data_IF_149972936861
#
_entry.id   IF_149972936861
#
_cell.length_a   1.000
_cell.length_b   1.000
_cell.length_c   1.000
_cell.angle_alpha   90.00
_cell.angle_beta   90.00
_cell.angle_gamma   90.00
#
_symmetry.space_group_name_H-M   'P 1'
#
loop_
_entity.id
_entity.type
_entity.pdbx_description
1 polymer ?
#
# COMPACT_ATOMS: atom_id res chain seq x y z
N UNK A 1 6.87 -22.73 47.71
CA UNK A 1 4.90 -23.38 47.12
C UNK A 1 4.48 -21.90 46.94
N UNK A 2 4.32 -21.47 45.72
CA UNK A 2 3.44 -19.83 45.23
C UNK A 2 1.67 -20.74 45.04
N UNK A 3 1.06 -20.49 45.58
CA UNK A 3 -0.49 -20.63 45.37
C UNK A 3 -0.89 -19.50 44.04
N UNK A 4 -1.55 -20.00 43.15
CA UNK A 4 -1.76 -19.83 41.95
C UNK A 4 -2.52 -19.23 42.21
N UNK A 5 -3.20 -17.77 42.18
CA UNK A 5 -3.93 -16.73 42.85
C UNK A 5 -5.42 -16.86 41.44
N UNK A 6 -6.24 -16.91 41.94
CA UNK A 6 -7.47 -17.11 41.39
C UNK A 6 -7.43 -15.75 40.48
N UNK A 7 -8.29 -15.70 38.79
CA UNK A 7 -8.54 -14.67 38.20
C UNK A 7 -9.44 -13.72 38.95
N UNK A 8 -10.14 -13.96 40.02
CA UNK A 8 -10.92 -13.58 40.52
C UNK A 8 -10.09 -12.21 42.09
N UNK A 9 -9.23 -12.77 42.62
CA UNK A 9 -8.29 -12.16 43.54
C UNK A 9 -7.12 -11.18 42.66
N UNK A 10 -6.48 -11.78 40.97
CA UNK A 10 -6.01 -11.05 40.55
C UNK A 10 -7.06 -9.43 40.10
N UNK A 11 -7.89 -9.57 39.88
CA UNK A 11 -8.65 -8.71 38.60
C UNK A 11 -8.72 -7.27 40.26
N UNK A 12 -9.07 -8.44 41.51
CA UNK A 12 -9.28 -7.69 42.66
C UNK A 12 -7.91 -6.23 42.95
N UNK A 13 -7.03 -7.55 42.67
CA UNK A 13 -5.65 -6.56 42.98
C UNK A 13 -5.21 -5.89 42.11
N UNK A 14 -5.76 -5.77 40.98
CA UNK A 14 -5.43 -4.69 39.89
C UNK A 14 -6.37 -3.38 40.11
N UNK A 15 -7.09 -3.93 40.54
CA UNK A 15 -8.61 -2.76 40.95
C UNK A 15 -7.78 -1.99 42.14
N UNK A 16 -7.67 -2.95 42.96
CA UNK A 16 -6.95 -1.62 44.27
C UNK A 16 -5.98 -1.06 43.79
N UNK A 17 -4.98 -1.56 42.86
CA UNK A 17 -3.63 -0.73 42.79
C UNK A 17 -3.91 0.43 41.82
N UNK A 18 -5.30 0.21 41.03
CA UNK A 18 -5.13 1.35 39.76
C UNK A 18 -6.39 2.59 40.38
N UNK A 19 -7.13 1.89 41.45
CA UNK A 19 -8.19 3.04 41.78
C UNK A 19 -8.57 3.83 42.77
N UNK A 20 -7.72 2.45 44.13
CA UNK A 20 -7.80 2.59 45.46
C UNK A 20 -6.29 3.38 45.92
N UNK A 21 -5.34 2.94 45.51
CA UNK A 21 -4.20 3.13 45.55
C UNK A 21 -3.61 5.02 45.07
N UNK A 22 -4.53 5.53 43.75
CA UNK A 22 -4.19 6.70 43.35
C UNK A 22 -5.27 7.86 44.14
N UNK A 23 -6.61 7.12 44.71
CA UNK A 23 -7.38 7.96 45.76
C UNK A 23 -6.66 7.97 46.61
N UNK A 24 -5.97 7.25 47.61
CA UNK A 24 -5.26 7.55 48.73
C UNK A 24 -3.94 8.08 48.49
N UNK A 25 -3.46 8.18 47.70
CA UNK A 25 -2.27 9.07 47.43
C UNK A 25 -2.76 10.32 47.04
N UNK A 26 -3.85 10.49 46.60
CA UNK A 26 -4.42 11.85 46.28
C UNK A 26 -5.35 12.75 47.76
N UNK A 27 -5.76 11.38 48.52
CA UNK A 27 -6.15 12.11 49.87
C UNK A 27 -5.17 12.46 50.95
N UNK A 28 -4.43 11.87 50.76
CA UNK A 28 -2.74 12.03 51.33
C UNK A 28 -2.54 13.51 50.66
N UNK A 29 -1.98 13.38 49.57
CA UNK A 29 -1.72 15.04 49.14
C UNK A 29 -2.64 16.38 49.54
N UNK A 30 -3.97 16.07 49.57
CA UNK A 30 -4.59 16.85 50.36
C UNK A 30 -4.56 17.37 51.30
N UNK A 31 -3.97 15.78 52.59
CA UNK A 31 -3.70 16.21 53.74
C UNK A 31 -2.77 17.07 54.24
N UNK A 32 -1.32 16.71 53.27
CA UNK A 32 -0.33 17.84 53.05
C UNK A 32 -0.39 19.40 53.02
N UNK A 33 -1.21 19.76 52.08
CA UNK A 33 -1.55 20.88 51.71
C UNK A 33 -2.27 21.65 52.46
N UNK A 34 -2.57 21.24 53.67
CA UNK A 34 -3.56 22.44 54.66
C UNK A 34 -5.06 22.54 54.05
N UNK A 35 -5.31 21.93 53.41
CA UNK A 35 -6.21 22.18 52.15
C UNK A 35 -7.94 21.74 52.91
N UNK A 36 -8.00 20.76 53.17
CA UNK A 36 -8.72 19.78 53.95
C UNK A 36 -9.89 20.80 54.98
N UNK A 37 -9.47 21.64 54.99
CA UNK A 37 -10.27 22.78 55.98
C UNK A 37 -10.89 23.79 55.27
N UNK A 38 -11.35 23.58 54.20
CA UNK A 38 -12.05 24.08 53.02
C UNK A 38 -13.41 23.23 52.98
N UNK A 39 -14.69 23.91 53.41
CA UNK A 39 -15.90 22.75 52.99
C UNK A 39 -15.69 22.39 51.47
N UNK A 40 -15.56 22.72 50.49
CA UNK A 40 -15.40 22.39 48.93
C UNK A 40 -14.63 21.15 49.51
N UNK A 41 -13.22 20.99 49.62
CA UNK A 41 -12.33 19.84 49.23
C UNK A 41 -13.06 18.23 49.59
N UNK A 42 -13.70 18.84 50.85
CA UNK A 42 -14.55 17.77 52.00
C UNK A 42 -15.63 16.89 50.99
N UNK A 43 -16.23 17.87 50.47
CA UNK A 43 -17.23 17.50 49.71
C UNK A 43 -16.65 16.87 48.38
N UNK A 44 -15.90 17.54 47.79
CA UNK A 44 -14.99 16.89 46.45
C UNK A 44 -14.75 15.18 46.45
N UNK A 45 -14.20 15.49 47.88
CA UNK A 45 -13.15 13.80 48.20
C UNK A 45 -14.43 12.87 48.82
N UNK A 46 -15.86 13.41 49.13
CA UNK A 46 -16.92 12.19 49.51
C UNK A 46 -17.67 11.63 48.07
N UNK A 47 -17.35 13.19 47.02
CA UNK A 47 -18.12 12.62 46.01
C UNK A 47 -17.04 11.72 45.51
N UNK A 48 -16.18 11.78 44.95
CA UNK A 48 -15.01 10.89 44.35
C UNK A 48 -14.92 9.46 44.84
N UNK A 49 -15.00 9.38 46.16
CA UNK A 49 -14.64 7.77 47.15
C UNK A 49 -16.56 7.51 46.44
N UNK A 50 -17.43 8.12 46.52
CA UNK A 50 -18.86 7.73 45.92
C UNK A 50 -18.58 7.09 44.40
N UNK A 51 -18.41 7.59 43.73
CA UNK A 51 -17.95 8.06 42.30
C UNK A 51 -17.19 6.28 42.35
N UNK A 52 -15.78 6.18 42.69
CA UNK A 52 -15.12 5.03 42.96
C UNK A 52 -16.04 3.86 43.09
N UNK A 53 -16.60 3.95 44.21
CA UNK A 53 -17.36 3.12 45.15
C UNK A 53 -18.52 2.25 43.78
N UNK A 54 -19.36 3.58 43.47
CA UNK A 54 -19.97 2.87 42.26
C UNK A 54 -19.39 2.29 40.83
N UNK A 55 -18.11 2.94 40.50
CA UNK A 55 -17.63 2.08 39.52
C UNK A 55 -17.31 0.75 39.91
N UNK A 56 -16.60 0.23 41.02
CA UNK A 56 -16.28 -0.72 41.88
C UNK A 56 -17.92 -1.75 41.72
N UNK A 57 -18.84 -1.48 41.60
CA UNK A 57 -19.89 -2.17 42.28
C UNK A 57 -20.38 -2.54 40.45
N UNK A 58 -19.96 -1.63 40.08
CA UNK A 58 -20.74 -2.03 38.11
C UNK A 58 -19.52 -2.75 37.95
N UNK A 59 -18.48 -2.57 37.49
CA UNK A 59 -17.19 -3.19 37.45
C UNK A 59 -17.37 -4.68 37.94
N UNK A 60 -17.57 -4.88 39.01
CA UNK A 60 -17.97 -6.21 39.55
C UNK A 60 -19.18 -7.00 38.98
N UNK A 61 -20.37 -6.42 38.73
CA UNK A 61 -21.50 -7.21 37.84
C UNK A 61 -20.93 -7.63 36.65
N UNK A 62 -20.34 -6.53 35.76
CA UNK A 62 -19.64 -7.26 34.19
C UNK A 62 -18.96 -8.53 34.50
N UNK A 63 -18.06 -8.20 35.82
CA UNK A 63 -16.94 -9.92 35.66
C UNK A 63 -17.61 -10.64 35.50
N UNK A 64 -18.61 -10.66 36.91
CA UNK A 64 -19.53 -11.99 37.52
C UNK A 64 -20.54 -12.21 35.87
N UNK A 65 -20.77 -11.10 35.49
CA UNK A 65 -21.90 -11.46 34.28
C UNK A 65 -20.88 -12.20 33.33
N UNK A 66 -20.15 -11.72 32.91
CA UNK A 66 -18.92 -12.61 31.85
C UNK A 66 -18.48 -14.05 32.14
N UNK A 67 -18.38 -14.03 33.81
CA UNK A 67 -17.85 -15.45 34.47
C UNK A 67 -18.97 -16.31 34.31
N UNK A 68 -20.27 -15.66 34.05
CA UNK A 68 -21.76 -16.71 34.45
C UNK A 68 -21.35 -17.36 32.71
N UNK A 69 -21.23 -16.39 31.58
CA UNK A 69 -21.48 -16.78 30.12
C UNK A 69 -20.17 -17.80 29.98
N UNK A 70 -19.47 -17.74 30.29
CA UNK A 70 -18.18 -18.67 29.87
C UNK A 70 -18.28 -19.28 30.75
N UNK A 71 -18.83 -19.99 32.15
CA UNK A 71 -19.45 -21.10 32.61
C UNK A 71 -20.90 -22.17 31.83
N UNK A 72 -21.43 -21.32 31.03
CA UNK A 72 -22.41 -22.02 30.46
C UNK A 72 -21.86 -21.79 29.03
N UNK A 73 -20.34 -21.63 28.66
CA UNK A 73 -20.39 -22.21 26.95
C UNK A 73 -18.96 -23.51 27.05
N UNK A 74 -18.71 -23.56 27.98
CA UNK A 74 -17.84 -24.37 28.94
C UNK A 74 -18.18 -25.61 29.71
N UNK A 75 -20.14 -26.15 29.31
CA UNK A 75 -20.31 -27.23 30.07
C UNK A 75 -19.76 -28.60 29.16
N UNK A 76 -19.01 -29.57 29.66
CA UNK A 76 -18.83 -30.50 29.25
C UNK A 76 -20.06 -31.40 28.71
N UNK A 77 -20.17 -32.00 27.09
CA UNK A 77 -21.29 -32.66 26.86
C UNK A 77 -21.80 -33.59 27.84
N UNK A 78 -22.81 -33.30 28.19
CA UNK A 78 -23.47 -34.70 28.70
C UNK A 78 -23.69 -36.22 28.07
N UNK A 79 -23.71 -37.18 28.27
CA UNK A 79 -23.90 -38.10 27.56
C UNK A 79 -25.60 -38.33 27.42
N UNK A 80 -26.03 -38.37 26.22
CA UNK A 80 -27.01 -38.70 25.87
C UNK A 80 -28.50 -38.92 26.85
N UNK A 81 -29.13 -37.78 27.24
CA UNK A 81 -30.53 -37.78 27.57
C UNK A 81 -31.45 -37.96 26.58
N UNK A 82 -32.82 -39.00 26.68
CA UNK A 82 -33.09 -38.98 25.21
C UNK A 82 -34.06 -37.93 24.66
N UNK A 83 -34.43 -37.07 24.17
CA UNK A 83 -35.05 -36.24 23.68
C UNK A 83 -36.75 -36.82 23.96
N UNK A 84 -37.67 -35.28 24.35
CA UNK A 84 -39.46 -35.72 24.43
C UNK A 84 -39.78 -36.43 23.29
N UNK A 85 -40.71 -36.95 22.92
CA UNK A 85 -41.44 -37.34 21.71
C UNK A 85 -42.31 -36.16 21.26
N UNK A 86 -41.62 -36.60 19.49
CA UNK A 86 -41.57 -35.25 18.27
C UNK A 86 -43.46 -35.49 17.84
N UNK A 87 -44.09 -36.14 18.28
CA UNK A 87 -45.40 -36.50 17.89
C UNK A 87 -46.66 -35.29 17.51
N UNK A 88 -46.75 -33.87 17.94
CA UNK A 88 -47.23 -33.04 17.93
C UNK A 88 -47.24 -32.12 17.20
N UNK A 89 -47.26 -31.87 15.50
CA UNK A 89 -47.55 -30.65 14.94
C UNK A 89 -48.32 -29.59 15.46
N UNK A 90 -48.68 -28.69 15.95
CA UNK A 90 -49.87 -27.36 16.75
C UNK A 90 -49.73 -27.47 15.18
N UNK A 91 -50.58 -27.67 14.42
CA UNK A 91 -51.68 -26.60 13.09
C UNK A 91 -53.04 -26.01 14.02
N UNK A 92 -52.34 -24.89 13.39
CA UNK A 92 -53.48 -23.43 13.83
C UNK A 92 -54.50 -23.51 12.63
N UNK A 93 -55.59 -23.57 12.46
CA UNK A 93 -56.51 -23.58 11.65
C UNK A 93 -57.12 -22.33 11.26
N UNK A 94 -57.01 -21.71 10.25
CA UNK A 94 -57.60 -20.78 10.04
C UNK A 94 -56.60 -19.07 9.72
N UNK A 95 -56.81 -19.24 8.39
CA UNK A 95 -55.64 -18.06 7.48
C UNK A 95 -55.58 -18.12 6.07
N UNK A 96 -56.57 -18.60 5.34
CA UNK A 96 -55.98 -18.79 3.71
C UNK A 96 -55.48 -17.46 2.99
N UNK A 97 -54.85 -16.84 3.83
CA UNK A 97 -53.78 -15.16 3.35
C UNK A 97 -52.76 -15.58 3.36
N UNK A 98 -51.95 -16.10 4.41
CA UNK A 98 -50.40 -15.84 4.31
C UNK A 98 -49.80 -16.56 3.70
N UNK A 99 -50.29 -17.44 2.74
CA UNK A 99 -49.46 -17.99 1.35
C UNK A 99 -49.01 -16.57 0.52
N UNK A 100 -49.85 -15.57 0.31
CA UNK A 100 -49.62 -14.78 -0.67
C UNK A 100 -48.69 -13.43 0.13
N UNK A 101 -48.64 -13.26 1.53
CA UNK A 101 -47.31 -12.55 1.66
C UNK A 101 -46.30 -13.00 2.56
N UNK A 102 -46.26 -14.44 2.31
CA UNK A 102 -45.01 -15.24 2.59
C UNK A 102 -44.17 -15.08 1.22
N UNK A 103 -45.25 -15.23 -0.21
CA UNK A 103 -44.65 -15.01 -1.47
C UNK A 103 -43.87 -13.88 -1.73
N UNK A 104 -44.54 -12.56 -1.62
CA UNK A 104 -44.17 -11.19 -1.08
C UNK A 104 -42.90 -11.23 -0.60
N UNK A 105 -43.03 -11.61 0.80
CA UNK A 105 -41.83 -11.50 1.58
C UNK A 105 -40.54 -12.02 1.00
N UNK A 106 -40.84 -13.54 0.46
CA UNK A 106 -39.91 -14.09 -0.38
C UNK A 106 -39.25 -13.34 -1.32
N UNK A 107 -39.83 -13.06 -2.28
CA UNK A 107 -39.27 -12.39 -3.54
C UNK A 107 -38.81 -11.08 -2.93
N UNK A 108 -39.56 -10.36 -1.92
CA UNK A 108 -38.91 -8.93 -1.34
C UNK A 108 -37.13 -9.10 -0.86
N UNK A 109 -37.41 -10.51 0.03
CA UNK A 109 -35.88 -11.06 0.32
C UNK A 109 -34.87 -11.16 -0.82
N UNK A 110 -35.39 -12.06 -1.42
CA UNK A 110 -34.39 -12.37 -3.15
C UNK A 110 -34.10 -11.10 -3.14
N UNK A 111 -35.03 -9.56 -3.68
CA UNK A 111 -34.69 -8.70 -3.97
C UNK A 111 -33.26 -7.68 -3.39
N UNK A 112 -33.89 -8.19 -1.77
CA UNK A 112 -32.56 -7.41 -0.90
C UNK A 112 -31.37 -8.00 -1.01
N UNK A 113 -31.31 -9.24 -1.42
CA UNK A 113 -29.88 -10.52 -1.10
C UNK A 113 -29.21 -9.40 -2.93
N UNK A 114 -30.14 -9.74 -3.71
CA UNK A 114 -29.71 -9.51 -5.05
C UNK A 114 -29.35 -7.93 -4.76
N UNK A 115 -29.75 -7.05 -4.52
CA UNK A 115 -29.21 -5.52 -4.35
C UNK A 115 -27.80 -5.04 -3.56
N UNK A 116 -27.71 -6.32 -2.09
CA UNK A 116 -26.84 -6.42 -1.75
C UNK A 116 -25.70 -7.13 -2.43
N UNK A 117 -25.77 -8.06 -3.14
CA UNK A 117 -24.66 -8.65 -3.63
C UNK A 117 -24.55 -7.67 -4.98
N UNK A 118 -25.15 -6.89 -5.82
CA UNK A 118 -24.91 -5.90 -6.59
C UNK A 118 -24.35 -4.62 -5.99
N UNK A 119 -24.54 -4.29 -4.69
CA UNK A 119 -23.85 -3.07 -4.22
C UNK A 119 -22.42 -3.61 -3.85
N UNK A 120 -22.05 -4.36 -3.08
CA UNK A 120 -20.92 -5.60 -2.79
C UNK A 120 -20.30 -5.53 -4.17
N UNK A 121 -20.35 -6.12 -5.70
CA UNK A 121 -19.83 -5.91 -6.56
C UNK A 121 -19.59 -5.07 -7.21
N UNK A 122 -20.26 -3.81 -6.72
CA UNK A 122 -20.23 -2.14 -7.13
C UNK A 122 -19.01 -1.66 -6.30
N UNK A 123 -18.47 -2.11 -5.59
CA UNK A 123 -17.29 -1.62 -4.43
C UNK A 123 -16.14 -2.13 -4.50
N UNK A 124 -16.53 -3.55 -4.46
CA UNK A 124 -15.05 -4.46 -4.94
C UNK A 124 -14.83 -3.98 -6.45
N UNK A 125 -15.85 -3.75 -7.67
CA UNK A 125 -15.41 -2.97 -8.52
C UNK A 125 -14.81 -1.33 -8.97
N UNK A 126 -15.08 -0.76 -8.03
CA UNK A 126 -14.97 0.35 -7.58
C UNK A 126 -13.71 0.65 -6.89
N UNK A 127 -13.03 -0.19 -5.82
CA UNK A 127 -11.84 -0.98 -5.23
C UNK A 127 -10.30 -1.29 -6.47
N UNK A 128 -11.53 -2.07 -6.79
CA UNK A 128 -10.10 -2.84 -8.80
C UNK A 128 -9.88 -1.84 -9.63
N UNK A 129 -10.95 -0.65 -9.50
CA UNK A 129 -10.47 0.53 -10.28
C UNK A 129 -9.59 1.28 -9.54
N UNK A 130 -10.11 1.44 -8.46
CA UNK A 130 -8.97 2.56 -7.54
C UNK A 130 -7.67 1.96 -7.64
N UNK A 131 -7.51 0.39 -7.01
CA UNK A 131 -6.32 -0.28 -7.21
C UNK A 131 -5.39 -0.02 -8.62
N UNK A 132 -6.12 -0.03 -9.57
CA UNK A 132 -5.22 0.48 -10.86
C UNK A 132 -4.84 1.36 -11.23
N UNK A 133 -5.78 2.42 -10.65
CA UNK A 133 -5.59 3.58 -10.85
C UNK A 133 -4.64 4.48 -10.66
N UNK A 134 -4.81 3.96 -8.78
CA UNK A 134 -2.90 3.90 -8.22
C UNK A 134 -2.09 3.25 -8.58
N UNK A 135 -2.33 2.14 -9.82
CA UNK A 135 -0.88 1.51 -10.20
C UNK A 135 -0.44 2.08 -11.46
N UNK A 136 -1.62 3.29 -12.09
CA UNK A 136 -1.57 3.93 -13.25
C UNK A 136 -0.64 4.75 -13.09
N UNK A 137 -1.21 5.54 -11.84
CA UNK A 137 -0.83 6.78 -11.06
C UNK A 137 0.61 6.81 -10.50
N UNK A 138 0.99 5.41 -9.92
CA UNK A 138 2.27 4.90 -9.32
C UNK A 138 3.19 4.47 -10.68
N UNK A 139 2.52 4.01 -11.80
CA UNK A 139 3.27 3.81 -12.84
C UNK A 139 3.42 4.96 -14.08
N UNK A 140 2.69 6.17 -13.58
CA UNK A 140 2.80 7.55 -14.35
C UNK A 140 3.99 8.27 -13.25
N UNK A 141 3.72 8.07 -11.81
CA UNK A 141 5.07 8.56 -10.76
C UNK A 141 5.92 7.79 -10.44
N UNK A 142 6.61 7.30 -11.66
CA UNK A 142 8.09 7.03 -12.10
C UNK A 142 8.74 8.02 -11.42
N UNK A 143 9.47 8.15 -10.48
CA UNK A 143 10.56 9.15 -10.09
C UNK A 143 11.47 9.05 -11.06
N UNK A 144 10.91 10.00 -12.31
CA UNK A 144 11.42 9.93 -13.24
C UNK A 144 12.67 9.63 -13.80
N UNK A 145 12.54 8.28 -14.49
CA UNK A 145 13.07 7.56 -15.84
C UNK A 145 14.46 8.41 -16.20
N UNK A 146 14.00 9.51 -16.73
CA UNK A 146 15.15 10.50 -17.35
C UNK A 146 16.18 11.07 -16.52
N UNK A 147 15.70 11.48 -15.27
CA UNK A 147 17.16 11.68 -13.98
C UNK A 147 17.76 10.54 -14.17
N UNK A 148 17.31 8.97 -13.79
CA UNK A 148 17.71 7.94 -14.20
C UNK A 148 18.71 7.69 -15.17
N UNK A 149 18.31 7.96 -16.66
CA UNK A 149 19.33 7.65 -17.37
C UNK A 149 19.72 9.05 -17.74
N UNK A 150 19.88 10.42 -17.43
CA UNK A 150 20.99 11.01 -17.12
C UNK A 150 21.60 11.06 -16.32
N UNK A 151 21.62 10.58 -15.09
CA UNK A 151 23.08 10.24 -14.20
C UNK A 151 23.70 8.80 -14.59
N UNK A 152 23.12 7.61 -15.22
CA UNK A 152 23.69 6.64 -16.01
C UNK A 152 24.86 6.76 -16.84
N UNK A 153 24.07 7.85 -18.25
CA UNK A 153 24.93 9.02 -18.70
C UNK A 153 26.18 9.21 -18.39
N UNK A 154 26.12 10.27 -17.35
CA UNK A 154 26.73 11.11 -16.76
C UNK A 154 27.78 10.26 -16.34
N UNK A 155 27.50 9.03 -15.56
CA UNK A 155 28.52 8.22 -14.91
C UNK A 155 29.22 7.47 -15.99
N UNK A 156 28.55 6.77 -17.01
CA UNK A 156 29.58 6.12 -17.95
C UNK A 156 30.20 7.41 -19.25
N UNK A 157 30.02 8.59 -19.00
CA UNK A 157 30.62 9.09 -19.50
C UNK A 157 31.51 10.35 -18.94
N UNK A 158 31.96 9.88 -17.79
CA UNK A 158 33.18 10.64 -16.80
C UNK A 158 33.91 8.97 -16.91
N UNK A 159 33.64 8.14 -17.12
CA UNK A 159 34.39 6.51 -17.09
C UNK A 159 35.27 6.38 -18.07
N UNK A 160 34.83 7.22 -19.27
CA UNK A 160 35.28 7.11 -20.50
C UNK A 160 35.77 8.35 -21.28
N UNK A 161 35.81 9.39 -20.43
CA UNK A 161 35.97 10.91 -20.49
C UNK A 161 35.36 11.64 -21.59
N UNK A 162 34.12 10.67 -22.02
CA UNK A 162 33.70 11.43 -23.16
C UNK A 162 32.57 12.73 -22.63
N UNK A 163 33.09 13.80 -23.94
CA UNK A 163 32.23 15.58 -23.95
C UNK A 163 30.40 15.36 -24.12
N UNK A 164 30.42 14.25 -25.01
CA UNK A 164 29.20 14.26 -25.67
C UNK A 164 28.23 13.23 -25.60
N UNK A 165 27.08 13.03 -25.15
CA UNK A 165 26.57 11.62 -25.51
C UNK A 165 24.94 11.48 -24.89
N UNK A 166 24.17 11.10 -25.93
CA UNK A 166 23.36 10.16 -25.66
C UNK A 166 22.30 8.80 -25.42
N UNK A 167 21.38 8.69 -24.86
CA UNK A 167 20.71 7.47 -24.88
C UNK A 167 19.66 7.67 -25.38
N UNK A 168 19.25 7.19 -26.09
CA UNK A 168 18.37 7.19 -27.43
C UNK A 168 17.28 5.42 -27.28
N UNK A 169 16.40 5.37 -27.27
CA UNK A 169 15.46 3.93 -27.04
C UNK A 169 14.49 3.93 -27.73
N UNK A 170 14.29 2.50 -28.17
CA UNK A 170 13.60 2.30 -29.01
C UNK A 170 12.02 2.08 -29.54
N UNK A 171 11.24 2.99 -29.46
CA UNK A 171 9.99 2.56 -30.12
C UNK A 171 9.51 1.55 -31.22
N UNK A 172 9.10 0.08 -30.41
CA UNK A 172 9.12 -0.73 -31.17
C UNK A 172 7.43 -0.71 -32.40
N UNK A 173 6.73 0.17 -31.97
CA UNK A 173 5.41 -0.22 -32.40
C UNK A 173 5.99 0.90 -33.93
N UNK A 174 7.06 1.55 -34.12
CA UNK A 174 7.83 2.84 -34.94
C UNK A 174 8.19 2.38 -35.42
N UNK A 175 9.61 1.42 -35.00
CA UNK A 175 10.91 1.11 -35.29
C UNK A 175 11.70 2.21 -35.12
N UNK A 176 11.31 3.12 -34.68
CA UNK A 176 12.66 4.56 -34.25
C UNK A 176 13.07 4.42 -33.06
N UNK A 177 13.94 5.08 -33.21
CA UNK A 177 14.77 5.82 -31.84
C UNK A 177 14.73 7.47 -31.67
N UNK A 178 14.29 7.64 -30.00
CA UNK A 178 14.03 8.87 -30.13
C UNK A 178 15.02 9.05 -28.77
N UNK A 179 15.79 10.58 -28.56
CA UNK A 179 16.32 10.91 -27.01
C UNK A 179 15.87 10.87 -26.34
N UNK A 180 16.51 10.24 -25.45
CA UNK A 180 16.08 9.77 -23.59
C UNK A 180 16.62 10.78 -22.87
N UNK A 181 17.56 10.62 -23.42
CA UNK A 181 18.63 11.15 -22.18
C UNK A 181 20.21 11.72 -23.26
N UNK A 182 19.95 13.14 -22.94
CA UNK A 182 21.51 13.78 -23.75
C UNK A 182 22.52 14.68 -22.60
N UNK A 183 23.73 14.99 -23.11
CA UNK A 183 24.66 15.75 -22.04
C UNK A 183 25.60 16.32 -23.35
N UNK A 184 26.05 17.60 -23.84
CA UNK A 184 26.84 18.13 -24.70
C UNK A 184 26.65 18.63 -26.47
N UNK A 185 25.05 18.10 -26.35
CA UNK A 185 24.28 18.29 -28.02
C UNK A 185 23.87 19.71 -27.39
N UNK A 186 23.34 20.54 -28.66
CA UNK A 186 22.60 21.52 -28.93
C UNK A 186 21.32 21.12 -28.50
N UNK A 187 20.75 22.41 -27.53
CA UNK A 187 19.42 22.49 -26.97
C UNK A 187 18.35 22.05 -28.15
N UNK A 188 16.97 22.14 -28.27
CA UNK A 188 16.20 21.18 -28.65
C UNK A 188 16.84 20.13 -29.38
N UNK A 189 17.56 19.33 -29.55
CA UNK A 189 18.03 18.64 -30.83
C UNK A 189 17.48 16.86 -30.23
N UNK A 190 17.55 17.02 -28.56
CA UNK A 190 16.48 15.93 -27.90
C UNK A 190 14.83 16.00 -28.69
N UNK A 191 13.86 16.96 -28.84
CA UNK A 191 12.45 16.70 -29.56
C UNK A 191 12.60 16.28 -31.16
N UNK A 192 13.60 17.04 -32.07
CA UNK A 192 13.44 16.89 -33.14
C UNK A 192 14.82 15.32 -33.79
N UNK A 193 15.16 14.97 -32.87
CA UNK A 193 16.02 13.67 -33.16
C UNK A 193 14.58 12.27 -33.30
N UNK A 194 14.25 11.76 -34.54
CA UNK A 194 14.07 10.57 -34.60
C UNK A 194 14.97 9.93 -35.88
N UNK A 195 15.29 8.33 -35.50
CA UNK A 195 16.46 7.65 -36.79
C UNK A 195 15.48 6.31 -36.55
N UNK A 196 15.28 5.84 -38.14
CA UNK A 196 14.41 4.91 -38.36
C UNK A 196 16.05 3.67 -37.49
N UNK A 197 15.64 2.34 -37.38
CA UNK A 197 15.87 1.44 -37.25
C UNK A 197 16.82 0.49 -38.80
N UNK A 198 18.14 0.50 -38.91
CA UNK A 198 18.60 0.41 -39.73
C UNK A 198 19.58 1.93 -40.85
N UNK A 199 18.97 2.85 -39.61
CA UNK A 199 18.95 3.98 -40.53
C UNK A 199 20.74 4.50 -39.34
N UNK A 200 21.53 5.32 -40.42
CA UNK A 200 22.80 6.46 -39.32
C UNK A 200 23.06 5.03 -38.86
N UNK A 201 24.20 5.41 -37.66
CA UNK A 201 24.94 4.37 -36.65
C UNK A 201 23.99 4.30 -35.85
N UNK A 202 23.25 4.70 -34.90
CA UNK A 202 22.04 4.52 -34.11
C UNK A 202 21.54 3.72 -34.39
N UNK A 203 20.36 3.52 -35.63
CA UNK A 203 19.77 2.56 -36.74
C UNK A 203 20.55 1.38 -36.63
N UNK A 204 21.80 1.04 -37.15
CA UNK A 204 22.51 0.25 -38.13
C UNK A 204 22.87 -0.94 -36.12
N UNK A 205 23.32 0.01 -35.09
CA UNK A 205 23.52 -0.54 -33.90
C UNK A 205 22.19 -1.08 -33.42
N UNK A 206 21.15 -0.63 -33.45
CA UNK A 206 19.99 -1.27 -33.10
C UNK A 206 19.19 -2.08 -33.39
N UNK A 207 19.76 -2.24 -34.87
CA UNK A 207 19.44 -3.63 -35.60
C UNK A 207 20.61 -4.38 -35.69
N UNK A 208 21.60 -4.73 -36.04
CA UNK A 208 22.61 -5.58 -35.31
C UNK A 208 22.60 -6.11 -34.09
N UNK A 209 22.41 -5.24 -33.06
CA UNK A 209 22.51 -5.29 -31.66
C UNK A 209 24.29 -5.01 -31.38
N UNK A 210 25.02 -4.80 -32.13
CA UNK A 210 26.45 -4.62 -31.64
C UNK A 210 27.49 -3.36 -31.65
N UNK A 211 27.97 -3.19 -30.57
CA UNK A 211 28.62 -2.13 -30.51
C UNK A 211 29.45 -1.89 -31.31
N UNK A 212 29.89 -0.54 -32.18
CA UNK A 212 30.12 -0.06 -33.31
C UNK A 212 31.55 1.25 -32.57
N UNK A 213 32.36 0.91 -33.13
CA UNK A 213 33.27 2.18 -32.90
C UNK A 213 34.25 2.96 -33.92
N UNK A 214 33.82 4.39 -34.07
CA UNK A 214 34.51 4.87 -35.21
C UNK A 214 35.13 5.68 -34.76
N UNK A 215 36.51 5.63 -35.14
CA UNK A 215 37.49 6.75 -35.27
C UNK A 215 37.25 8.14 -35.53
N UNK A 216 36.92 8.23 -37.21
CA UNK A 216 36.53 8.97 -37.96
C UNK A 216 35.68 8.25 -39.11
N UNK A 217 34.41 9.07 -38.97
CA UNK A 217 32.93 8.86 -39.68
C UNK A 217 33.14 9.37 -41.57
N UNK A 218 33.91 10.25 -41.77
CA UNK A 218 34.41 10.64 -42.72
C UNK A 218 35.13 9.84 -43.76
N UNK A 219 36.39 9.04 -42.98
CA UNK A 219 36.79 7.63 -43.49
C UNK A 219 36.42 6.91 -43.05
N UNK A 220 35.71 6.32 -42.39
CA UNK A 220 35.60 5.13 -42.43
C UNK A 220 33.73 4.60 -43.54
N UNK A 221 34.68 3.87 -44.12
CA UNK A 221 33.57 2.79 -45.41
C UNK A 221 32.84 2.98 -44.97
N UNK A 222 31.89 2.11 -43.61
CA UNK A 222 30.80 1.68 -43.45
C UNK A 222 29.66 2.51 -43.51
N UNK A 223 29.93 3.76 -42.87
CA UNK A 223 29.52 4.89 -43.06
C UNK A 223 29.78 5.97 -43.67
N UNK A 224 30.66 6.53 -44.56
CA UNK A 224 31.10 7.23 -45.69
C UNK A 224 29.66 8.59 -45.54
N UNK A 225 29.70 9.26 -44.18
CA UNK A 225 28.74 10.31 -44.41
C UNK A 225 30.03 11.88 -43.51
N UNK A 226 29.41 12.80 -44.53
CA UNK A 226 30.16 14.28 -43.76
C UNK A 226 29.91 14.28 -42.21
N UNK A 227 31.03 14.10 -41.47
CA UNK A 227 30.75 14.63 -40.06
C UNK A 227 29.60 16.03 -39.70
N UNK A 228 28.58 15.59 -38.88
CA UNK A 228 27.65 16.43 -38.70
C UNK A 228 28.32 17.60 -37.09
N UNK A 229 28.89 18.57 -37.40
CA UNK A 229 29.74 18.90 -36.16
C UNK A 229 28.73 19.21 -34.61
N UNK A 230 27.25 19.24 -34.66
CA UNK A 230 26.42 19.13 -33.58
C UNK A 230 27.20 17.86 -32.73
N UNK A 231 27.55 16.58 -33.34
CA UNK A 231 27.69 15.84 -32.67
C UNK A 231 29.16 15.43 -32.44
N UNK A 232 29.95 16.82 -32.08
CA UNK A 232 31.99 16.71 -32.06
C UNK A 232 32.57 16.27 -32.82
N UNK A 233 33.74 15.56 -32.76
CA UNK A 233 34.42 15.42 -33.82
C UNK A 233 34.57 14.35 -35.00
N UNK A 234 33.51 13.89 -35.04
CA UNK A 234 33.73 12.35 -36.32
C UNK A 234 33.97 11.20 -35.53
N UNK A 235 34.80 11.33 -34.53
CA UNK A 235 35.03 10.35 -33.48
C UNK A 235 33.94 9.61 -32.45
N UNK A 236 33.12 8.76 -32.10
CA UNK A 236 31.80 8.15 -31.21
C UNK A 236 32.19 6.96 -31.23
N UNK A 237 31.39 6.67 -30.02
CA UNK A 237 30.96 4.79 -29.87
C UNK A 237 29.81 4.34 -30.08
N UNK A 238 29.04 4.14 -30.57
CA UNK A 238 27.76 3.84 -30.58
C UNK A 238 27.44 2.08 -29.78
N UNK A 239 26.48 1.69 -28.96
CA UNK A 239 26.47 0.55 -28.11
C UNK A 239 25.05 0.20 -27.74
N UNK A 240 25.03 -0.93 -27.81
CA UNK A 240 23.09 -1.36 -27.82
C UNK A 240 23.19 -1.33 -26.22
N UNK A 241 22.01 -0.56 -25.83
CA UNK A 241 21.48 -0.99 -24.44
C UNK A 241 20.50 -2.38 -24.94
N UNK A 242 20.97 -3.26 -23.83
CA UNK A 242 19.80 -4.92 -23.94
C UNK A 242 19.02 -4.93 -22.74
N UNK A 243 18.02 -5.46 -22.54
CA UNK A 243 17.65 -6.69 -21.62
C UNK A 243 17.61 -7.72 -21.72
N UNK A 244 18.11 -8.55 -21.05
CA UNK A 244 18.27 -9.83 -21.82
C UNK A 244 18.78 -10.32 -23.45
N UNK A 245 18.29 -10.61 -24.27
CA UNK A 245 18.89 -10.40 -25.48
C UNK A 245 18.22 -9.30 -26.13
N UNK A 246 17.27 -8.97 -25.95
CA UNK A 246 16.20 -8.00 -26.22
C UNK A 246 17.22 -6.42 -26.22
N UNK A 247 17.51 -5.77 -27.58
CA UNK A 247 17.71 -4.42 -28.07
C UNK A 247 16.60 -3.73 -27.12
N UNK A 248 17.17 -2.61 -26.54
CA UNK A 248 15.66 -1.36 -25.94
C UNK A 248 16.26 -0.01 -26.88
N UNK A 249 16.92 -0.17 -26.93
CA UNK A 249 18.04 1.48 -27.40
C UNK A 249 19.53 1.29 -27.35
N UNK A 250 20.06 2.48 -28.12
CA UNK A 250 21.58 2.63 -27.80
C UNK A 250 21.82 4.01 -26.90
N UNK A 251 23.67 3.15 -26.67
CA UNK A 251 24.12 4.75 -25.83
C UNK A 251 25.08 5.01 -27.27
N UNK A 252 25.47 6.49 -27.09
CA UNK A 252 25.92 7.19 -27.91
C UNK A 252 27.01 8.06 -27.48
N UNK A 253 28.74 7.81 -27.51
CA UNK A 253 29.29 8.61 -26.74
C UNK A 253 30.87 9.17 -27.90
N UNK A 254 30.69 10.73 -27.65
CA UNK A 254 31.60 11.41 -28.60
C UNK A 254 32.08 12.07 -27.94
N UNK A 255 33.53 12.63 -28.37
CA UNK A 255 34.90 13.50 -27.66
C UNK A 255 34.55 14.59 -28.36
N UNK A 256 34.58 16.02 -27.67
CA UNK A 256 34.79 17.13 -28.67
C UNK A 256 36.37 17.70 -28.38
N UNK A 257 36.93 18.05 -29.41
CA UNK A 257 38.03 18.62 -28.70
C UNK A 257 38.07 20.21 -28.47
N UNK A 258 38.69 20.41 -27.64
CA UNK A 258 38.72 21.92 -26.62
C UNK A 258 39.56 22.90 -28.05
#
# INVERSE_FOLDING_TARGET
MSKAMSLREAAAVIFVLVAVLPLMLFVSLLSVSDLITKTEAQFASFMALIIACLGFVVFRRLVDQIARLAREVNLPVLPDEPLPDATEPRRVPALGQVAEIGQLAGAFHQMLEDLRASTQRLEDLVFKLGTLNEVVEISARIPNIQDLLASVLQSTMRAVRANIGSIMLLNQEKLTLRIAASRGLPEGLQDEAEIQIGEGIAGKVAQIGEPVIVDDIESDPRFAKLNDPRYGTGSFMCMPVRVGDRVIGVLNLAKKED
#
